data_IF_571745827986
#
_entry.id   IF_571745827986
#
_cell.length_a   1.000
_cell.length_b   1.000
_cell.length_c   1.000
_cell.angle_alpha   90.00
_cell.angle_beta   90.00
_cell.angle_gamma   90.00
#
_symmetry.space_group_name_H-M   'P 1'
#
loop_
_entity.id
_entity.type
_entity.pdbx_description
1 polymer ?
#
# COMPACT_ATOMS: atom_id res chain seq x y z
N UNK A 1 5.48 16.82 -40.03
CA UNK A 1 4.12 17.14 -39.74
C UNK A 1 3.05 16.60 -39.82
N UNK A 2 2.87 15.81 -39.22
CA UNK A 2 1.07 14.57 -39.22
C UNK A 2 0.60 15.27 -37.77
N UNK A 3 -0.90 15.41 -37.94
CA UNK A 3 -1.67 16.20 -37.09
C UNK A 3 -2.39 14.79 -36.30
N UNK A 4 -2.18 15.25 -34.67
CA UNK A 4 -3.02 13.91 -33.85
C UNK A 4 -4.10 14.75 -33.24
N UNK A 5 -5.26 14.54 -34.53
CA UNK A 5 -6.78 15.16 -33.54
C UNK A 5 -7.03 14.74 -32.43
N UNK A 6 -7.47 15.44 -31.75
CA UNK A 6 -7.96 15.34 -30.01
C UNK A 6 -9.50 15.41 -30.25
N UNK A 7 -10.27 14.36 -29.65
CA UNK A 7 -11.72 14.48 -29.54
C UNK A 7 -11.80 15.23 -28.18
N UNK A 8 -12.41 16.58 -28.46
CA UNK A 8 -13.57 17.70 -27.75
C UNK A 8 -14.73 16.83 -27.21
N UNK A 9 -15.24 16.66 -26.49
CA UNK A 9 -16.35 16.10 -26.06
C UNK A 9 -17.11 17.61 -25.31
N UNK A 10 -17.72 18.62 -26.18
CA UNK A 10 -19.00 19.46 -25.33
C UNK A 10 -19.65 18.94 -24.47
N UNK A 11 -20.06 19.45 -23.46
CA UNK A 11 -21.42 19.17 -22.92
C UNK A 11 -22.22 20.51 -22.62
N UNK A 12 -23.12 20.69 -23.13
CA UNK A 12 -24.06 21.74 -23.81
C UNK A 12 -24.58 22.54 -22.50
N UNK A 13 -24.75 23.72 -22.32
CA UNK A 13 -25.16 24.90 -21.40
C UNK A 13 -26.71 24.66 -21.40
N UNK A 14 -27.62 24.99 -20.83
CA UNK A 14 -29.00 24.72 -20.56
C UNK A 14 -29.42 25.82 -19.32
N UNK A 15 -29.88 27.17 -19.50
CA UNK A 15 -30.93 27.60 -18.91
C UNK A 15 -31.05 27.83 -17.32
N UNK A 16 -30.70 29.32 -17.00
CA UNK A 16 -30.96 29.86 -15.47
C UNK A 16 -33.14 29.87 -15.34
N UNK A 17 -32.92 30.27 -14.49
CA UNK A 17 -34.11 31.05 -14.28
C UNK A 17 -33.94 32.19 -12.82
N UNK A 18 -33.80 33.61 -13.63
CA UNK A 18 -33.87 34.95 -12.45
C UNK A 18 -34.98 34.56 -11.29
N UNK A 19 -34.08 36.04 -10.26
CA UNK A 19 -34.80 35.43 -8.81
C UNK A 19 -36.06 36.30 -8.53
N UNK A 20 -36.92 36.14 -7.61
CA UNK A 20 -37.76 36.86 -6.91
C UNK A 20 -37.65 36.92 -5.05
N UNK A 21 -37.08 38.14 -5.35
CA UNK A 21 -37.73 38.91 -3.80
C UNK A 21 -38.58 40.08 -3.65
N UNK A 22 -39.44 40.16 -3.07
CA UNK A 22 -39.14 40.60 -1.26
C UNK A 22 -40.23 40.71 -0.92
N UNK A 23 -40.58 40.42 0.51
CA UNK A 23 -41.37 40.99 1.38
C UNK A 23 -41.79 40.13 2.64
N UNK A 24 -42.03 40.65 3.92
CA UNK A 24 -41.87 41.88 4.80
C UNK A 24 -42.21 41.02 6.06
N UNK A 25 -41.85 41.85 7.14
CA UNK A 25 -41.88 41.73 8.40
C UNK A 25 -43.04 40.80 9.07
N UNK A 26 -42.30 40.31 10.66
CA UNK A 26 -43.18 40.52 11.65
C UNK A 26 -42.14 40.32 12.68
N UNK A 27 -42.59 41.55 13.72
CA UNK A 27 -42.00 42.02 14.93
C UNK A 27 -41.87 40.67 15.81
N UNK A 28 -41.37 40.20 16.93
CA UNK A 28 -41.95 40.40 18.04
C UNK A 28 -40.64 40.55 19.37
N UNK A 29 -40.70 41.23 20.50
CA UNK A 29 -39.89 41.33 21.54
C UNK A 29 -39.78 39.96 22.24
N UNK A 30 -38.52 39.92 23.32
CA UNK A 30 -38.03 39.26 24.06
C UNK A 30 -37.24 39.03 24.88
N UNK A 31 -36.77 40.44 25.85
CA UNK A 31 -36.04 40.76 26.57
C UNK A 31 -35.88 39.93 27.73
N UNK A 32 -34.66 38.80 27.75
CA UNK A 32 -34.26 38.38 29.36
C UNK A 32 -33.22 38.39 29.82
N UNK A 33 -32.80 39.37 30.74
CA UNK A 33 -31.84 39.50 31.56
C UNK A 33 -31.78 38.20 32.29
N UNK A 34 -30.52 37.74 32.22
CA UNK A 34 -29.86 36.76 33.11
C UNK A 34 -28.12 37.19 33.78
N UNK A 35 -27.86 37.57 35.12
CA UNK A 35 -26.21 37.42 35.03
C UNK A 35 -24.88 36.88 35.53
N UNK A 36 -23.84 36.73 35.51
CA UNK A 36 -23.24 36.26 36.49
C UNK A 36 -21.99 35.75 35.59
N UNK A 37 -21.14 37.07 35.90
CA UNK A 37 -19.33 36.24 35.46
C UNK A 37 -19.08 35.51 36.58
N UNK A 38 -18.41 34.57 36.07
CA UNK A 38 -17.47 34.10 37.37
C UNK A 38 -15.78 33.40 36.36
N UNK A 39 -15.05 33.70 36.44
CA UNK A 39 -13.60 33.96 35.78
C UNK A 39 -13.58 32.03 36.25
N UNK A 40 -12.72 31.40 35.37
CA UNK A 40 -11.94 30.18 35.55
C UNK A 40 -10.87 30.51 35.56
N UNK A 41 -10.07 29.23 36.18
CA UNK A 41 -8.02 29.91 36.18
C UNK A 41 -7.83 29.27 34.41
N UNK A 42 -7.00 30.02 34.00
CA UNK A 42 -6.37 29.57 33.11
C UNK A 42 -5.18 28.61 33.37
N UNK A 43 -5.66 27.45 33.28
CA UNK A 43 -4.79 26.29 33.10
C UNK A 43 -3.48 26.48 31.81
N UNK A 44 -2.37 26.96 31.93
CA UNK A 44 -1.34 26.93 31.60
C UNK A 44 -1.13 25.09 30.79
N UNK A 45 -1.27 25.11 29.77
CA UNK A 45 -0.78 23.99 28.66
C UNK A 45 0.76 24.05 28.89
N UNK A 46 1.58 23.83 29.59
CA UNK A 46 3.09 23.55 28.88
C UNK A 46 3.00 22.50 28.05
N UNK A 47 3.67 22.83 26.77
CA UNK A 47 3.67 22.02 25.26
C UNK A 47 4.98 21.20 26.23
N UNK A 48 4.93 19.88 26.75
CA UNK A 48 5.84 18.95 26.58
C UNK A 48 5.90 18.56 25.31
N UNK A 49 7.17 18.95 24.11
CA UNK A 49 7.40 18.61 22.95
C UNK A 49 7.88 16.85 23.13
N UNK A 50 7.08 15.94 23.04
CA UNK A 50 7.51 14.61 22.86
C UNK A 50 8.48 14.00 22.18
N UNK A 51 9.61 14.34 22.51
CA UNK A 51 10.70 14.04 21.84
C UNK A 51 10.72 12.38 20.98
N UNK A 52 10.76 12.05 20.31
CA UNK A 52 11.05 10.95 19.45
C UNK A 52 12.13 10.37 20.19
N UNK A 53 12.60 8.64 21.07
CA UNK A 53 13.79 8.56 21.72
C UNK A 53 14.58 9.25 20.18
N UNK A 54 15.37 9.90 20.30
CA UNK A 54 16.22 10.53 19.90
C UNK A 54 17.31 9.07 19.11
N UNK A 55 17.58 8.84 17.94
CA UNK A 55 18.41 8.29 17.18
C UNK A 55 20.10 8.47 17.51
N UNK A 56 19.91 9.02 18.50
CA UNK A 56 21.83 9.49 18.41
C UNK A 56 21.68 8.49 19.85
N UNK A 57 20.80 7.74 20.66
CA UNK A 57 21.33 7.11 21.47
C UNK A 57 21.31 5.89 22.10
N UNK A 58 21.97 5.01 21.43
CA UNK A 58 21.54 3.48 21.17
C UNK A 58 23.16 2.95 21.46
N UNK A 59 24.21 3.79 22.40
CA UNK A 59 25.58 2.93 23.20
C UNK A 59 25.24 1.58 24.24
N UNK A 60 25.26 0.55 23.63
CA UNK A 60 25.19 -0.35 24.77
C UNK A 60 25.67 -0.36 26.09
N UNK A 61 25.59 -0.63 27.36
CA UNK A 61 26.62 -0.85 28.32
C UNK A 61 26.71 -2.33 27.98
N UNK A 62 28.02 -3.07 27.78
CA UNK A 62 28.39 -4.05 28.22
C UNK A 62 28.39 -4.11 30.03
N UNK A 63 27.52 -5.01 30.73
CA UNK A 63 28.03 -5.73 31.98
C UNK A 63 27.21 -6.80 32.36
N UNK A 64 27.89 -7.03 33.65
CA UNK A 64 28.74 -9.05 33.73
C UNK A 64 28.02 -9.82 34.40
N UNK A 65 27.99 -11.16 33.63
CA UNK A 65 27.23 -12.51 34.15
C UNK A 65 28.09 -12.62 35.22
N UNK A 66 27.35 -13.55 37.00
CA UNK A 66 27.37 -14.38 37.27
C UNK A 66 26.11 -15.05 38.20
N UNK A 67 26.52 -15.99 38.36
CA UNK A 67 25.35 -17.42 38.30
C UNK A 67 24.63 -17.72 39.57
N UNK A 68 24.09 -18.97 38.85
CA UNK A 68 23.42 -20.13 40.12
C UNK A 68 22.46 -21.22 39.40
N UNK A 69 22.93 -22.35 38.54
CA UNK A 69 22.41 -23.70 39.40
C UNK A 69 22.65 -24.74 38.19
N UNK A 70 23.56 -25.53 38.64
CA UNK A 70 23.83 -26.84 37.28
C UNK A 70 23.35 -27.88 37.54
N UNK A 71 22.90 -28.67 36.48
CA UNK A 71 23.64 -30.02 36.31
C UNK A 71 23.77 -30.63 35.04
N UNK A 72 24.65 -31.79 34.88
CA UNK A 72 25.14 -32.10 33.78
C UNK A 72 24.43 -33.25 32.97
N UNK A 73 24.73 -32.80 31.45
CA UNK A 73 25.84 -34.21 31.37
C UNK A 73 26.76 -33.63 29.43
N UNK A 74 27.41 -34.45 29.61
CA UNK A 74 28.97 -34.14 28.69
C UNK A 74 28.30 -35.02 27.21
N UNK A 75 28.64 -34.38 26.10
CA UNK A 75 29.60 -34.57 25.27
C UNK A 75 29.92 -33.44 24.00
N UNK A 76 31.90 -33.09 24.39
CA UNK A 76 31.59 -31.94 23.30
C UNK A 76 33.17 -33.06 22.25
N UNK A 77 33.29 -32.62 21.04
CA UNK A 77 34.44 -32.92 20.31
C UNK A 77 35.61 -31.96 20.68
N UNK A 78 36.39 -32.24 20.37
CA UNK A 78 37.84 -31.06 20.12
C UNK A 78 38.05 -30.27 19.13
N UNK A 79 38.18 -29.19 19.33
CA UNK A 79 38.52 -27.84 18.79
C UNK A 79 40.29 -27.65 18.78
N UNK A 80 40.56 -28.21 17.27
CA UNK A 80 42.22 -27.42 16.95
C UNK A 80 42.37 -26.15 16.56
N UNK A 81 43.10 -25.75 17.06
CA UNK A 81 44.35 -24.81 16.59
C UNK A 81 43.77 -23.79 15.45
N UNK A 82 43.85 -22.75 15.96
CA UNK A 82 44.15 -21.39 14.95
C UNK A 82 44.76 -20.42 15.56
N UNK A 83 46.36 -20.30 14.44
CA UNK A 83 47.46 -19.53 14.51
C UNK A 83 46.68 -17.81 13.58
N UNK A 84 47.23 -16.96 14.38
CA UNK A 84 46.96 -15.97 14.05
C UNK A 84 47.68 -15.73 12.61
N UNK A 85 47.86 -14.95 11.52
CA UNK A 85 48.35 -14.23 10.61
C UNK A 85 48.83 -12.55 10.93
N UNK A 86 50.38 -12.68 10.84
CA UNK A 86 50.19 -11.57 10.70
C UNK A 86 49.79 -9.97 10.23
N UNK A 87 49.55 -8.66 10.93
CA UNK A 87 49.84 -7.76 10.66
C UNK A 87 50.56 -7.03 8.95
N UNK A 88 50.03 -6.95 8.16
CA UNK A 88 50.90 -5.84 6.92
C UNK A 88 50.07 -4.26 7.13
N UNK A 89 51.03 -3.66 7.52
CA UNK A 89 51.46 -1.97 7.63
C UNK A 89 51.51 -1.72 5.91
N UNK A 90 50.64 -0.70 5.50
CA UNK A 90 50.82 0.13 4.31
C UNK A 90 50.18 1.55 4.56
N UNK A 91 51.01 2.51 4.64
CA UNK A 91 51.07 3.82 4.18
C UNK A 91 50.24 4.38 3.83
N UNK A 92 50.24 5.65 4.12
CA UNK A 92 50.06 7.32 3.66
C UNK A 92 50.35 7.32 2.39
N UNK A 93 50.19 8.23 1.65
CA UNK A 93 50.29 9.35 0.83
C UNK A 93 49.17 9.86 -0.11
N UNK A 94 49.13 11.03 -0.29
CA UNK A 94 49.36 12.13 -1.51
C UNK A 94 47.34 12.27 -2.28
N UNK A 95 47.19 13.13 -1.93
CA UNK A 95 46.26 14.21 -2.27
C UNK A 95 46.40 14.56 -3.82
N UNK A 96 45.00 14.29 -5.10
CA UNK A 96 44.98 14.77 -5.86
C UNK A 96 43.27 15.19 -6.03
N UNK A 97 43.36 16.09 -6.94
CA UNK A 97 42.34 16.78 -6.72
C UNK A 97 41.00 16.28 -7.85
N UNK A 98 39.33 16.18 -7.53
CA UNK A 98 38.31 15.99 -7.97
C UNK A 98 37.89 15.97 -8.95
N UNK A 99 38.13 15.68 -10.55
CA UNK A 99 37.09 16.31 -11.81
C UNK A 99 36.22 15.36 -11.55
N UNK A 100 35.06 15.56 -11.99
CA UNK A 100 33.46 15.36 -11.72
C UNK A 100 34.00 13.64 -12.27
N UNK A 101 34.10 12.28 -11.99
CA UNK A 101 33.88 10.86 -12.65
C UNK A 101 32.26 10.85 -12.95
N UNK A 102 32.24 10.99 -14.22
CA UNK A 102 30.96 10.25 -14.86
C UNK A 102 31.04 9.09 -14.31
N UNK A 103 29.92 7.96 -12.99
CA UNK A 103 30.11 6.88 -12.73
C UNK A 103 29.72 6.05 -13.91
N UNK A 104 30.61 4.99 -14.26
CA UNK A 104 30.68 3.93 -15.18
C UNK A 104 29.44 3.12 -14.18
N UNK A 105 28.65 2.47 -14.74
CA UNK A 105 27.54 1.36 -14.14
C UNK A 105 28.46 0.22 -13.58
N UNK A 106 28.93 0.04 -12.64
CA UNK A 106 29.42 -1.22 -11.45
C UNK A 106 28.23 -2.51 -12.61
N UNK A 107 28.89 -3.34 -13.13
CA UNK A 107 28.03 -4.36 -13.71
C UNK A 107 28.16 -5.25 -12.12
N UNK A 108 27.24 -5.53 -11.64
CA UNK A 108 26.86 -6.68 -10.50
C UNK A 108 26.50 -7.90 -11.07
N UNK A 109 27.14 -8.99 -10.49
CA UNK A 109 26.89 -10.50 -10.74
C UNK A 109 25.46 -10.83 -10.88
N UNK A 110 25.03 -10.77 -11.69
CA UNK A 110 22.93 -11.32 -11.75
C UNK A 110 22.43 -10.63 -13.50
N UNK A 111 23.19 -9.85 -14.36
CA UNK A 111 23.09 -10.32 -15.77
C UNK A 111 22.03 -11.38 -16.35
N UNK A 112 21.04 -11.61 -15.79
CA UNK A 112 19.75 -12.48 -16.39
C UNK A 112 19.72 -12.23 -18.21
N UNK A 113 20.39 -12.63 -18.89
CA UNK A 113 20.41 -12.57 -20.91
C UNK A 113 18.59 -13.21 -20.56
N UNK A 114 17.46 -11.91 -21.13
CA UNK A 114 16.31 -12.33 -21.38
C UNK A 114 16.87 -12.51 -23.31
N UNK A 115 16.32 -13.60 -23.67
CA UNK A 115 16.52 -13.81 -24.67
C UNK A 115 15.76 -13.35 -26.03
N UNK A 116 16.36 -12.82 -26.83
CA UNK A 116 15.70 -11.63 -28.20
C UNK A 116 14.32 -11.98 -28.42
N UNK A 117 13.79 -12.90 -28.25
CA UNK A 117 12.69 -13.83 -28.53
C UNK A 117 11.51 -12.74 -28.13
N UNK A 118 11.43 -11.86 -27.31
CA UNK A 118 10.53 -10.99 -26.63
C UNK A 118 9.85 -9.64 -27.07
N UNK A 119 10.94 -8.98 -28.45
CA UNK A 119 10.42 -8.21 -29.01
C UNK A 119 9.09 -7.99 -29.97
N UNK A 120 7.85 -8.62 -29.04
CA UNK A 120 6.44 -8.76 -29.64
C UNK A 120 5.84 -7.58 -29.32
N UNK A 121 5.84 -6.49 -30.84
CA UNK A 121 4.50 -5.51 -30.64
C UNK A 121 3.58 -5.79 -29.96
N UNK A 122 3.08 -4.56 -28.81
CA UNK A 122 2.37 -4.80 -28.07
C UNK A 122 0.96 -4.92 -28.06
N UNK A 123 0.58 -6.51 -28.19
CA UNK A 123 -0.58 -6.98 -28.31
C UNK A 123 -0.97 -6.99 -26.81
N UNK A 124 -2.49 -6.39 -27.21
CA UNK A 124 -3.46 -7.43 -25.50
C UNK A 124 -4.20 -8.37 -26.21
N UNK A 125 -3.83 -9.05 -24.61
CA UNK A 125 -5.12 -9.98 -24.06
C UNK A 125 -6.50 -9.83 -24.35
N UNK A 126 -7.05 -10.20 -25.19
CA UNK A 126 -8.37 -9.85 -25.66
C UNK A 126 -9.13 -11.27 -24.70
N UNK A 127 -10.20 -11.26 -24.04
CA UNK A 127 -10.71 -12.55 -23.55
C UNK A 127 -12.14 -11.83 -23.70
N UNK A 128 -13.13 -13.17 -24.23
CA UNK A 128 -14.35 -13.25 -24.42
C UNK A 128 -15.39 -13.72 -23.76
N UNK A 129 -16.27 -13.52 -22.38
CA UNK A 129 -16.73 -14.61 -21.66
C UNK A 129 -18.11 -14.61 -22.42
N UNK A 130 -18.19 -16.01 -22.67
CA UNK A 130 -19.74 -16.63 -23.08
C UNK A 130 -20.37 -16.45 -21.83
N UNK A 131 -21.70 -15.61 -22.53
CA UNK A 131 -22.93 -16.04 -21.55
C UNK A 131 -22.99 -16.84 -21.04
N UNK A 132 -23.66 -17.29 -19.61
CA UNK A 132 -23.77 -18.38 -19.03
C UNK A 132 -25.48 -18.69 -19.68
N UNK A 133 -25.02 -20.22 -20.01
CA UNK A 133 -26.60 -20.72 -20.31
C UNK A 133 -27.34 -20.57 -18.96
N UNK A 134 -28.93 -19.32 -19.58
CA UNK A 134 -29.42 -19.57 -18.91
C UNK A 134 -30.37 -21.26 -18.77
N UNK A 135 -30.41 -21.20 -17.23
CA UNK A 135 -31.20 -22.40 -17.07
C UNK A 135 -32.40 -22.47 -17.43
N UNK A 136 -33.33 -23.18 -17.94
CA UNK A 136 -34.21 -23.07 -18.37
C UNK A 136 -34.79 -23.26 -17.18
N UNK A 137 -35.58 -22.01 -16.78
CA UNK A 137 -37.04 -21.74 -15.82
C UNK A 137 -38.05 -22.60 -16.31
N UNK A 138 -38.39 -23.89 -15.37
CA UNK A 138 -39.54 -24.53 -15.51
C UNK A 138 -40.73 -23.58 -15.06
N UNK A 139 -41.28 -22.73 -16.11
CA UNK A 139 -42.52 -22.39 -16.23
C UNK A 139 -44.13 -23.17 -16.13
N UNK A 140 -44.45 -23.76 -15.41
CA UNK A 140 -45.56 -24.45 -15.31
C UNK A 140 -45.86 -23.21 -14.77
N UNK A 141 -46.93 -22.47 -15.85
CA UNK A 141 -47.71 -21.31 -14.93
C UNK A 141 -48.72 -21.24 -16.01
N UNK A 142 -49.99 -20.75 -15.42
CA UNK A 142 -51.28 -20.93 -16.77
C UNK A 142 -51.47 -19.59 -17.21
N UNK A 143 -51.97 -19.50 -18.51
CA UNK A 143 -51.64 -18.77 -19.30
C UNK A 143 -52.84 -17.48 -19.06
N UNK A 144 -52.21 -16.47 -19.07
CA UNK A 144 -52.74 -15.07 -18.31
C UNK A 144 -52.66 -14.47 -20.04
N UNK A 145 -53.81 -13.36 -20.58
CA UNK A 145 -54.46 -13.03 -22.21
C UNK A 145 -53.36 -11.67 -22.12
N UNK A 146 -52.59 -11.75 -23.33
CA UNK A 146 -52.24 -10.61 -23.91
C UNK A 146 -51.24 -9.65 -23.56
N UNK A 147 -50.29 -9.67 -23.54
CA UNK A 147 -49.06 -8.63 -22.93
C UNK A 147 -48.64 -8.22 -24.20
N UNK A 148 -47.92 -7.07 -24.09
CA UNK A 148 -47.23 -5.90 -25.17
C UNK A 148 -45.72 -7.50 -25.30
N UNK A 149 -44.96 -7.14 -26.33
CA UNK A 149 -43.82 -7.80 -26.94
C UNK A 149 -42.50 -7.65 -26.02
N UNK A 150 -41.98 -8.17 -25.39
CA UNK A 150 -41.26 -7.88 -24.58
C UNK A 150 -40.11 -7.55 -24.92
N UNK A 151 -39.62 -5.79 -24.06
CA UNK A 151 -37.88 -5.87 -25.22
C UNK A 151 -36.94 -6.90 -25.42
N UNK A 152 -36.49 -6.70 -26.41
CA UNK A 152 -35.55 -7.48 -26.77
C UNK A 152 -33.92 -7.29 -26.02
N UNK A 153 -33.83 -7.61 -25.19
CA UNK A 153 -32.67 -7.12 -24.30
C UNK A 153 -31.40 -8.35 -25.28
N UNK A 154 -30.41 -6.67 -25.41
CA UNK A 154 -29.48 -7.38 -26.73
C UNK A 154 -28.45 -8.19 -25.77
N UNK A 155 -28.27 -9.39 -25.70
CA UNK A 155 -26.55 -10.10 -25.07
C UNK A 155 -25.54 -9.29 -25.20
N UNK A 156 -25.41 -8.31 -24.84
CA UNK A 156 -23.40 -7.67 -24.76
C UNK A 156 -22.91 -8.34 -24.47
N UNK A 157 -21.57 -8.92 -24.86
CA UNK A 157 -20.68 -9.76 -24.15
C UNK A 157 -20.24 -8.76 -24.06
N UNK A 158 -19.11 -8.61 -22.60
CA UNK A 158 -18.17 -7.92 -22.10
C UNK A 158 -17.03 -8.24 -22.55
N UNK A 159 -16.36 -7.54 -23.23
CA UNK A 159 -14.94 -7.71 -23.59
C UNK A 159 -13.69 -7.57 -23.02
N UNK A 160 -13.13 -7.71 -22.55
CA UNK A 160 -12.08 -7.62 -21.51
C UNK A 160 -11.00 -7.58 -21.85
N UNK A 161 -10.14 -6.22 -22.03
CA UNK A 161 -8.37 -5.98 -22.49
C UNK A 161 -7.68 -5.71 -21.82
N UNK A 162 -7.12 -6.96 -21.45
CA UNK A 162 -5.41 -6.90 -20.36
C UNK A 162 -4.38 -6.66 -21.02
N UNK A 163 -3.79 -5.49 -20.91
CA UNK A 163 -1.82 -5.56 -21.27
C UNK A 163 -1.46 -6.69 -20.69
N UNK A 164 -0.31 -7.03 -22.22
CA UNK A 164 0.88 -8.20 -22.20
C UNK A 164 1.34 -7.56 -21.23
N UNK A 165 2.24 -6.22 -20.40
CA UNK A 165 3.12 -6.25 -19.70
C UNK A 165 2.67 -4.86 -18.99
N UNK A 166 3.00 -5.16 -17.86
CA UNK A 166 2.89 -3.73 -17.28
C UNK A 166 4.00 -2.61 -17.05
N UNK A 167 3.80 -1.69 -17.87
CA UNK A 167 4.94 -0.45 -17.81
C UNK A 167 5.82 -0.24 -16.75
N UNK A 168 6.73 -0.33 -16.55
CA UNK A 168 7.13 0.56 -15.71
C UNK A 168 7.68 2.08 -15.46
N UNK A 169 6.99 2.70 -14.15
CA UNK A 169 6.72 4.11 -14.42
C UNK A 169 8.49 4.38 -14.08
N UNK A 170 9.00 5.70 -14.69
CA UNK A 170 9.53 7.03 -13.55
C UNK A 170 9.39 7.25 -12.28
N UNK A 171 10.00 6.81 -11.20
CA UNK A 171 9.36 7.56 -10.23
C UNK A 171 10.59 8.25 -9.76
N UNK A 172 10.20 9.31 -9.47
CA UNK A 172 10.65 10.42 -8.34
C UNK A 172 11.79 10.16 -7.23
N UNK A 173 12.40 10.39 -7.02
CA UNK A 173 13.14 9.91 -5.43
C UNK A 173 12.50 11.25 -4.20
N UNK A 174 12.05 10.44 -3.21
CA UNK A 174 11.69 10.77 -2.15
C UNK A 174 12.33 11.71 -1.55
N UNK A 175 11.93 13.01 -1.39
CA UNK A 175 12.69 13.99 -0.89
C UNK A 175 12.67 14.26 0.67
N UNK A 176 14.13 14.68 0.33
CA UNK A 176 14.86 14.59 2.24
C UNK A 176 13.84 15.55 3.63
N UNK A 177 13.85 16.75 2.47
CA UNK A 177 12.57 17.83 2.97
C UNK A 177 11.03 17.52 3.85
N UNK A 178 10.77 16.08 2.61
CA UNK A 178 9.62 15.88 3.11
C UNK A 178 9.28 15.01 4.14
N UNK A 179 10.32 14.63 4.65
CA UNK A 179 10.41 13.52 6.02
C UNK A 179 10.68 14.91 7.29
N UNK A 180 11.13 16.06 6.66
CA UNK A 180 11.74 16.95 8.16
C UNK A 180 10.19 17.75 8.22
N UNK A 181 9.39 18.12 7.03
CA UNK A 181 7.96 18.15 7.45
C UNK A 181 7.01 17.57 8.36
N UNK A 182 7.23 16.12 8.98
CA UNK A 182 6.66 14.93 9.58
C UNK A 182 7.40 15.06 11.07
N UNK A 183 8.63 15.16 10.79
CA UNK A 183 9.70 14.82 11.85
C UNK A 183 11.03 16.16 11.56
N UNK A 184 10.58 16.99 12.23
CA UNK A 184 11.88 17.98 12.31
C UNK A 184 13.22 17.58 12.16
N UNK A 185 13.62 16.49 13.49
CA UNK A 185 14.72 16.04 13.62
C UNK A 185 15.36 15.19 12.68
N UNK A 186 14.53 14.66 11.85
CA UNK A 186 15.06 14.36 10.23
C UNK A 186 15.96 15.11 9.53
N UNK A 187 15.53 16.33 9.66
CA UNK A 187 16.47 17.77 8.56
C UNK A 187 17.57 17.34 8.20
N UNK A 188 18.03 16.68 7.27
CA UNK A 188 19.49 16.86 6.82
C UNK A 188 19.61 15.14 6.96
N UNK A 189 18.79 14.30 7.30
CA UNK A 189 19.04 13.47 7.61
C UNK A 189 18.96 12.16 5.74
N UNK A 190 19.51 11.47 6.10
CA UNK A 190 19.38 10.95 4.34
C UNK A 190 18.18 10.02 4.13
N UNK A 191 17.44 9.81 3.09
CA UNK A 191 16.12 8.90 3.57
C UNK A 191 16.63 7.70 3.45
N UNK A 192 17.85 7.38 3.37
CA UNK A 192 18.27 5.58 2.86
C UNK A 192 17.99 5.20 4.08
N UNK A 193 19.23 5.78 4.91
CA UNK A 193 18.93 5.82 6.57
C UNK A 193 18.03 5.93 7.37
N UNK A 194 16.93 6.74 6.93
CA UNK A 194 15.41 6.28 7.64
C UNK A 194 14.53 5.40 7.21
N UNK A 195 14.86 4.90 6.02
CA UNK A 195 14.40 3.57 5.12
C UNK A 195 14.75 2.42 6.08
N UNK A 196 16.36 2.40 5.97
CA UNK A 196 16.82 1.10 6.76
C UNK A 196 16.67 1.23 8.24
N UNK A 197 16.48 2.34 9.12
CA UNK A 197 16.15 2.13 10.38
C UNK A 197 14.55 1.67 10.69
N UNK A 198 13.57 2.39 9.35
CA UNK A 198 12.45 1.78 9.48
C UNK A 198 12.02 0.08 9.41
N UNK A 199 12.47 -0.59 8.34
CA UNK A 199 13.12 -2.04 8.13
C UNK A 199 13.02 -2.52 9.73
N UNK A 200 14.19 -2.24 10.14
CA UNK A 200 14.19 -2.96 11.76
C UNK A 200 12.71 -2.87 12.38
N UNK A 201 12.39 -1.52 11.98
CA UNK A 201 11.29 -1.48 13.36
C UNK A 201 9.41 -1.72 12.69
N UNK A 202 9.77 -2.04 10.94
CA UNK A 202 8.60 -2.42 10.14
C UNK A 202 7.60 -2.97 10.91
N UNK A 203 8.55 -4.22 11.27
CA UNK A 203 7.32 -5.78 11.69
C UNK A 203 6.45 -4.99 12.70
N UNK A 204 7.15 -4.41 13.80
CA UNK A 204 6.19 -4.00 15.18
C UNK A 204 5.72 -2.82 14.71
N UNK A 205 5.81 -1.83 14.68
CA UNK A 205 4.81 -0.98 13.67
C UNK A 205 3.84 -1.17 12.65
N UNK A 206 4.25 -2.32 12.05
CA UNK A 206 3.10 -3.24 11.21
C UNK A 206 1.80 -3.83 12.40
N UNK A 207 2.00 -4.08 13.37
CA UNK A 207 1.09 -4.83 14.36
C UNK A 207 0.67 -4.14 14.93
N UNK A 208 1.19 -2.93 15.64
CA UNK A 208 1.06 -1.76 15.96
C UNK A 208 -0.43 -1.12 15.72
N UNK A 209 -0.58 -1.11 14.24
CA UNK A 209 -1.48 -0.20 13.58
C UNK A 209 -3.08 -1.14 13.90
N UNK A 210 -3.11 -2.38 14.47
CA UNK A 210 -4.09 -2.86 15.32
C UNK A 210 -4.53 -2.58 16.60
N UNK A 211 -3.88 -2.20 17.18
CA UNK A 211 -4.07 -1.52 18.88
C UNK A 211 -4.94 -0.02 18.93
N UNK A 212 -5.40 0.29 17.72
CA UNK A 212 -5.81 1.62 17.68
C UNK A 212 -7.55 1.23 16.46
N UNK A 213 -8.70 1.64 16.93
CA UNK A 213 -9.82 0.79 16.63
C UNK A 213 -11.06 2.07 16.29
N UNK A 214 -11.17 2.52 14.84
CA UNK A 214 -12.23 3.13 14.78
C UNK A 214 -13.39 3.13 15.61
N UNK A 215 -14.49 3.91 16.02
CA UNK A 215 -15.80 3.33 16.44
C UNK A 215 -16.66 3.16 15.75
N UNK A 216 -17.28 2.00 15.97
CA UNK A 216 -17.90 1.36 15.12
C UNK A 216 -19.46 2.14 14.55
N UNK A 217 -19.81 2.94 15.04
CA UNK A 217 -21.03 4.00 13.88
C UNK A 217 -19.96 4.29 12.77
N UNK A 218 -18.58 4.61 12.39
CA UNK A 218 -17.95 4.91 11.49
C UNK A 218 -17.39 3.85 11.03
N UNK A 219 -16.87 2.51 11.25
CA UNK A 219 -16.40 1.42 10.26
C UNK A 219 -17.02 0.56 9.80
N UNK A 220 -17.29 -0.34 8.52
CA UNK A 220 -15.82 -0.16 8.14
C UNK A 220 -15.67 0.98 6.97
N UNK A 221 -16.55 1.52 6.68
CA UNK A 221 -16.77 3.12 5.60
C UNK A 221 -16.96 4.05 6.23
N UNK A 222 -16.07 5.26 5.31
CA UNK A 222 -16.89 6.68 5.97
C UNK A 222 -17.07 7.38 4.61
N UNK A 223 -18.07 8.30 4.26
CA UNK A 223 -18.51 9.29 3.57
C UNK A 223 -17.08 10.09 2.74
N UNK A 224 -16.40 10.32 2.06
CA UNK A 224 -15.70 11.14 1.20
C UNK A 224 -15.52 12.25 1.80
N UNK A 225 -16.88 13.16 1.34
CA UNK A 225 -17.49 14.31 1.35
C UNK A 225 -17.60 15.35 2.64
N UNK A 226 -17.47 14.04 3.36
CA UNK A 226 -17.67 14.79 5.12
C UNK A 226 -16.68 13.86 6.13
N UNK A 227 -15.41 14.30 5.74
CA UNK A 227 -14.00 13.63 6.66
C UNK A 227 -14.28 14.42 7.33
N UNK A 228 -14.29 13.86 8.65
CA UNK A 228 -13.56 14.82 10.18
C UNK A 228 -11.94 14.88 10.00
N UNK A 229 -11.65 16.71 10.58
CA UNK A 229 -10.35 16.65 10.36
C UNK A 229 -9.84 15.52 11.05
N UNK A 230 -9.54 15.09 12.30
CA UNK A 230 -9.61 14.35 13.56
C UNK A 230 -10.80 13.01 13.61
N UNK A 231 -10.27 11.59 14.21
CA UNK A 231 -10.89 10.71 14.59
C UNK A 231 -10.89 10.39 16.00
N UNK A 232 -11.62 10.28 17.09
CA UNK A 232 -11.47 9.38 18.11
C UNK A 232 -11.12 7.93 17.93
N UNK A 233 -10.59 7.10 18.25
CA UNK A 233 -9.89 6.05 18.58
C UNK A 233 -9.59 5.02 19.61
N UNK A 234 -10.59 4.24 19.82
CA UNK A 234 -10.02 3.46 21.30
C UNK A 234 -8.85 2.65 21.06
N UNK A 235 -8.13 2.43 21.80
CA UNK A 235 -6.20 2.02 22.41
C UNK A 235 -7.30 0.46 22.73
N UNK A 236 -6.76 -0.57 22.42
CA UNK A 236 -6.86 -1.87 22.68
C UNK A 236 -5.75 -2.23 24.29
N UNK A 237 -4.76 -1.34 23.64
CA UNK A 237 -3.70 -1.82 24.71
C UNK A 237 -2.88 -0.07 25.48
N UNK A 238 -3.30 -0.09 26.80
CA UNK A 238 -2.45 1.25 27.05
C UNK A 238 -1.62 0.82 28.11
N UNK A 239 -0.95 -0.06 27.78
CA UNK A 239 0.87 -0.13 27.99
C UNK A 239 1.61 -0.30 27.24
N UNK A 240 1.21 -0.25 25.76
CA UNK A 240 1.97 0.16 24.63
C UNK A 240 2.52 0.96 24.69
N UNK A 241 3.71 1.66 23.98
CA UNK A 241 4.82 2.47 23.97
C UNK A 241 4.17 3.42 23.40
N UNK A 242 3.84 4.99 23.78
CA UNK A 242 3.23 5.75 22.64
C UNK A 242 3.50 5.77 21.12
N UNK A 243 4.90 5.80 20.88
CA UNK A 243 5.78 5.88 19.60
C UNK A 243 5.37 4.49 18.87
N UNK A 244 4.78 4.18 19.25
CA UNK A 244 4.41 2.84 18.31
C UNK A 244 2.56 2.96 17.82
N UNK A 245 2.03 3.69 18.48
CA UNK A 245 0.64 4.44 18.40
C UNK A 245 0.72 5.11 16.45
N UNK A 246 -0.17 4.66 15.64
CA UNK A 246 -0.17 5.31 14.72
C UNK A 246 -0.11 6.60 14.61
N UNK A 247 0.44 7.52 13.47
CA UNK A 247 0.43 8.63 13.78
C UNK A 247 -1.25 9.68 12.74
N UNK A 248 -1.72 8.65 12.50
CA UNK A 248 -2.56 9.74 11.16
C UNK A 248 -3.77 8.10 10.97
N UNK A 249 -4.83 8.48 10.44
CA UNK A 249 -5.87 7.69 10.05
C UNK A 249 -6.03 8.10 8.35
N UNK A 250 -5.88 7.24 7.30
CA UNK A 250 -5.53 7.26 5.99
C UNK A 250 -6.72 6.99 5.89
N UNK A 251 -7.88 8.00 5.50
CA UNK A 251 -9.09 7.61 4.36
C UNK A 251 -8.92 7.45 2.97
N UNK A 252 -8.63 5.96 2.67
CA UNK A 252 -8.51 5.56 1.37
C UNK A 252 -9.55 5.67 0.84
N UNK A 253 -9.48 5.91 -0.83
CA UNK A 253 -10.85 6.11 -1.36
C UNK A 253 -9.92 5.84 -3.37
N UNK A 254 -11.18 5.45 -3.66
CA UNK A 254 -11.38 5.82 -5.51
C UNK A 254 -11.56 6.94 -5.85
N UNK A 255 -10.98 8.15 -6.38
CA UNK A 255 -11.32 9.56 -6.91
C UNK A 255 -12.10 9.04 -8.27
N UNK A 256 -12.22 8.19 -8.77
CA UNK A 256 -12.92 8.30 -10.41
C UNK A 256 -14.29 6.68 -9.58
N UNK A 257 -14.58 6.85 -8.43
CA UNK A 257 -16.16 6.42 -8.19
C UNK A 257 -16.77 6.95 -7.91
N UNK A 258 -17.30 8.30 -8.49
CA UNK A 258 -18.02 9.28 -8.42
C UNK A 258 -18.34 10.10 -6.81
N UNK A 259 -18.90 11.15 -7.00
CA UNK A 259 -18.92 11.84 -5.99
C UNK A 259 -18.99 11.67 -4.26
N UNK A 260 -19.51 10.39 -4.05
CA UNK A 260 -20.26 9.59 -2.90
C UNK A 260 -19.51 8.56 -2.78
N UNK A 261 -17.87 9.03 -3.30
CA UNK A 261 -17.25 7.53 -2.60
C UNK A 261 -16.82 6.75 -1.37
N UNK A 262 -16.98 5.95 -1.20
CA UNK A 262 -17.09 5.15 0.45
C UNK A 262 -15.71 4.97 0.68
N UNK A 263 -14.68 5.89 1.65
CA UNK A 263 -13.63 5.55 1.86
C UNK A 263 -13.20 4.80 2.89
N UNK A 264 -12.01 3.56 2.44
CA UNK A 264 -11.56 2.98 3.95
C UNK A 264 -10.79 3.67 4.92
N UNK A 265 -11.16 3.48 6.29
CA UNK A 265 -9.93 3.84 7.13
C UNK A 265 -8.89 3.09 7.59
N UNK A 266 -7.24 3.65 7.73
CA UNK A 266 -6.60 2.91 7.83
C UNK A 266 -5.22 3.19 8.79
N UNK A 267 -4.86 3.21 9.72
CA UNK A 267 -4.00 3.62 10.78
C UNK A 267 -3.00 3.27 9.88
N UNK A 268 -2.15 4.18 9.98
CA UNK A 268 -1.01 4.54 9.65
C UNK A 268 0.06 5.30 10.23
N UNK A 269 1.33 5.19 10.18
CA UNK A 269 2.59 5.82 10.48
C UNK A 269 3.36 6.31 9.30
N UNK A 270 2.57 7.78 9.21
CA UNK A 270 3.46 8.64 7.92
C UNK A 270 4.57 8.45 7.59
N UNK A 271 5.63 8.54 8.48
CA UNK A 271 7.09 8.11 8.10
C UNK A 271 6.95 7.47 7.23
N UNK A 272 6.55 6.20 7.73
CA UNK A 272 6.57 4.90 7.08
C UNK A 272 6.66 4.66 5.37
N UNK A 273 5.40 5.59 5.10
CA UNK A 273 4.63 6.07 3.62
C UNK A 273 5.99 6.92 3.00
N UNK A 274 5.94 8.17 3.85
CA UNK A 274 6.64 9.33 3.03
C UNK A 274 7.59 9.09 2.72
N UNK A 275 9.02 8.33 3.56
CA UNK A 275 10.23 7.61 3.48
C UNK A 275 10.25 6.92 2.22
N UNK A 276 9.09 6.16 1.53
CA UNK A 276 9.17 5.46 0.24
C UNK A 276 7.76 5.49 -0.68
N UNK A 277 7.45 6.40 -0.74
CA UNK A 277 6.52 7.30 -1.62
C UNK A 277 6.75 9.23 -1.95
N UNK A 278 6.81 8.82 -2.88
CA UNK A 278 7.46 10.30 -3.27
C UNK A 278 6.21 11.48 -3.70
N UNK A 279 4.92 10.50 -3.56
CA UNK A 279 3.93 11.18 -3.91
C UNK A 279 2.55 11.26 -2.94
N UNK A 280 3.22 10.91 -2.00
CA UNK A 280 2.79 10.54 -0.48
C UNK A 280 2.09 11.92 -0.48
N UNK A 281 0.86 12.46 -0.03
CA UNK A 281 0.61 13.50 0.99
C UNK A 281 1.40 14.38 2.02
N UNK A 282 1.60 15.35 1.45
CA UNK A 282 2.46 16.32 2.63
C UNK A 282 1.41 16.68 3.70
N UNK A 283 1.96 15.56 5.09
CA UNK A 283 0.98 15.66 6.23
C UNK A 283 2.31 16.22 7.55
N UNK A 284 1.35 17.26 8.17
CA UNK A 284 2.61 17.77 8.93
C UNK A 284 2.79 16.63 10.60
N UNK A 285 3.32 17.42 11.57
CA UNK A 285 3.77 16.39 12.69
C UNK A 285 2.36 15.87 13.11
N UNK A 286 1.97 14.83 13.62
CA UNK A 286 1.01 14.69 14.05
C UNK A 286 1.46 14.08 15.93
N UNK A 287 0.72 14.90 16.97
CA UNK A 287 1.13 15.08 18.23
C UNK A 287 -0.13 13.29 18.67
N UNK A 288 0.89 12.93 19.17
CA UNK A 288 0.17 11.20 19.63
C UNK A 288 -0.19 11.51 21.07
N UNK A 289 -1.08 11.84 21.89
CA UNK A 289 -1.35 11.24 22.54
C UNK A 289 -2.70 10.66 23.07
N UNK A 290 -2.09 10.07 24.31
CA UNK A 290 -3.27 9.06 24.92
C UNK A 290 -4.22 9.23 26.10
N UNK A 291 -5.31 9.41 26.03
CA UNK A 291 -5.97 9.71 27.07
C UNK A 291 -6.81 8.45 27.98
N UNK A 292 -5.34 8.46 28.78
CA UNK A 292 -5.86 6.97 29.71
C UNK A 292 -6.76 6.67 30.78
N UNK A 293 -7.85 7.71 30.95
CA UNK A 293 -9.01 7.63 31.29
C UNK A 293 -10.13 7.07 30.43
N UNK A 294 -10.04 7.55 29.15
CA UNK A 294 -11.29 6.96 28.18
C UNK A 294 -10.40 5.55 27.75
N UNK A 295 -9.11 5.90 27.66
CA UNK A 295 -8.39 5.04 26.94
C UNK A 295 -8.78 4.91 24.96
N UNK A 296 -8.64 6.02 25.14
CA UNK A 296 -8.55 6.70 23.34
C UNK A 296 -7.52 7.64 22.96
N UNK A 297 -7.59 7.47 21.62
CA UNK A 297 -6.80 8.39 21.30
C UNK A 297 -7.21 9.28 20.09
N UNK A 298 -6.68 10.64 19.91
CA UNK A 298 -7.02 11.42 18.66
C UNK A 298 -6.16 11.35 17.33
N UNK A 299 -6.50 11.06 16.18
CA UNK A 299 -5.78 11.02 14.95
C UNK A 299 -6.24 11.97 14.28
N UNK A 300 -5.61 12.95 13.54
CA UNK A 300 -5.61 13.28 12.05
C UNK A 300 -6.18 12.41 10.99
N UNK A 301 -7.63 12.73 10.35
CA UNK A 301 -7.55 11.95 9.18
C UNK A 301 -7.33 12.81 7.58
N UNK A 302 -6.56 11.50 7.04
CA UNK A 302 -5.85 11.93 5.81
C UNK A 302 -6.41 11.61 4.61
N UNK A 303 -7.31 12.12 3.19
CA UNK A 303 -7.66 12.04 2.72
C UNK A 303 -6.53 11.42 1.59
N UNK A 304 -6.59 10.18 1.06
CA UNK A 304 -5.69 9.34 0.57
C UNK A 304 -6.45 8.28 -1.09
N UNK A 305 -6.11 9.72 -1.91
CA UNK A 305 -6.94 9.13 -3.21
C UNK A 305 -5.70 8.18 -3.49
N UNK A 306 -6.48 6.85 -4.33
CA UNK A 306 -5.91 5.64 -4.75
C UNK A 306 -6.81 5.03 -6.14
N UNK A 307 -5.89 4.58 -7.31
CA UNK A 307 -6.87 3.92 -7.97
C UNK A 307 -7.31 2.74 -7.69
N UNK A 308 -6.83 2.09 -6.55
CA UNK A 308 -7.68 0.99 -6.44
C UNK A 308 -7.51 0.63 -4.58
N UNK A 309 -8.29 1.26 -4.47
CA UNK A 309 -8.63 1.31 -2.91
C UNK A 309 -8.57 -0.73 -1.98
N UNK A 310 -8.90 -1.53 -2.98
CA UNK A 310 -9.52 -2.80 -2.21
C UNK A 310 -7.71 -3.46 -2.08
N UNK A 311 -6.86 -3.09 -2.65
CA UNK A 311 -5.55 -3.65 -3.08
C UNK A 311 -4.84 -2.59 -2.19
N UNK A 312 -5.15 -1.70 -1.55
CA UNK A 312 -3.95 -0.86 -0.50
C UNK A 312 -3.77 -1.61 0.60
N UNK A 313 -4.65 -2.11 1.20
CA UNK A 313 -3.73 -3.00 2.65
C UNK A 313 -2.81 -4.28 2.30
N UNK A 314 -2.41 -4.85 0.86
CA UNK A 314 -1.58 -5.40 0.68
C UNK A 314 -0.34 -4.28 -0.26
N UNK A 315 -0.36 -3.28 -0.36
CA UNK A 315 0.37 -2.01 -0.34
C UNK A 315 1.18 -1.48 0.88
N UNK A 316 0.01 -1.34 1.75
CA UNK A 316 0.42 -0.78 3.14
C UNK A 316 1.17 -1.35 4.15
N UNK A 317 0.67 -3.36 4.03
CA UNK A 317 1.55 -4.19 4.85
C UNK A 317 2.78 -4.19 4.25
N UNK A 318 3.27 -4.32 2.68
CA UNK A 318 5.08 -4.13 2.23
C UNK A 318 5.42 -3.26 2.66
N UNK A 319 4.68 -1.80 2.71
CA UNK A 319 5.92 -0.54 2.72
C UNK A 319 6.10 -1.02 4.32
N UNK A 320 5.44 -1.28 5.02
CA UNK A 320 6.22 -1.87 6.61
C UNK A 320 7.22 -2.83 6.44
N UNK A 321 6.91 -3.97 5.55
CA UNK A 321 7.60 -5.31 6.46
C UNK A 321 8.78 -5.30 5.27
N UNK A 322 8.67 -5.00 3.66
CA UNK A 322 9.60 -4.75 2.80
C UNK A 322 9.78 -6.40 2.03
N UNK A 323 8.51 -7.00 2.87
CA UNK A 323 8.79 -8.46 2.45
C UNK A 323 8.05 -8.90 0.85
N UNK A 324 8.80 -8.67 -0.12
CA UNK A 324 8.34 -9.28 -1.49
C UNK A 324 7.89 -10.76 -1.63
N UNK A 325 8.18 -11.71 -1.12
CA UNK A 325 7.74 -13.18 -0.80
C UNK A 325 6.12 -13.08 -0.02
N UNK A 326 6.08 -12.11 0.70
CA UNK A 326 4.90 -11.91 1.20
C UNK A 326 3.60 -11.37 0.07
N UNK A 327 4.23 -10.06 -0.50
CA UNK A 327 3.41 -9.64 -1.45
C UNK A 327 3.40 -11.08 -3.11
N UNK A 328 4.28 -11.38 -3.19
CA UNK A 328 3.69 -12.58 -4.35
C UNK A 328 2.98 -13.62 -3.62
N UNK A 329 3.25 -14.18 -2.48
CA UNK A 329 2.31 -14.64 -2.24
C UNK A 329 0.64 -14.63 -1.71
N UNK A 330 0.51 -13.35 -1.73
CA UNK A 330 -1.01 -12.97 -1.50
C UNK A 330 -1.20 -12.20 -2.86
N UNK A 331 -0.44 -12.07 -4.08
CA UNK A 331 -0.88 -11.83 -5.70
C UNK A 331 -0.52 -13.49 -6.22
N UNK A 332 -0.06 -14.24 -6.05
CA UNK A 332 -0.40 -15.55 -6.30
C UNK A 332 -1.16 -16.64 -5.41
N UNK A 333 -1.99 -16.37 -4.91
CA UNK A 333 -2.50 -17.58 -3.68
C UNK A 333 -2.26 -18.89 -3.96
N UNK A 334 -1.53 -19.59 -4.62
CA UNK A 334 -1.34 -21.00 -4.56
C UNK A 334 -1.22 -21.50 -3.54
N UNK A 335 -2.00 -23.26 -3.02
CA UNK A 335 -1.53 -23.78 -2.34
C UNK A 335 -0.31 -23.81 -1.92
N UNK A 336 0.10 -23.87 -0.11
CA UNK A 336 1.73 -24.43 0.19
C UNK A 336 1.67 -25.44 -0.40
N UNK A 337 1.06 -26.45 -1.15
CA UNK A 337 1.69 -28.31 -1.34
C UNK A 337 2.15 -28.00 -2.91
N UNK A 338 1.68 -27.14 -3.25
CA UNK A 338 1.99 -26.87 -5.19
C UNK A 338 3.23 -26.21 -4.89
N UNK A 339 3.53 -24.97 -4.20
CA UNK A 339 4.46 -24.18 -3.96
C UNK A 339 5.80 -25.19 -3.45
N UNK A 340 5.37 -25.89 -3.04
CA UNK A 340 6.69 -27.14 -2.44
C UNK A 340 7.06 -27.98 -3.35
N UNK A 341 6.29 -28.19 -4.19
CA UNK A 341 6.18 -29.37 -5.83
C UNK A 341 6.90 -28.51 -6.07
N UNK A 342 6.28 -27.26 -6.87
CA UNK A 342 7.54 -26.76 -7.49
C UNK A 342 8.91 -26.34 -7.21
N UNK A 343 8.97 -25.91 -5.93
CA UNK A 343 10.12 -25.47 -5.49
C UNK A 343 11.27 -27.02 -5.33
N UNK A 344 11.05 -27.86 -5.23
CA UNK A 344 11.46 -29.29 -5.25
C UNK A 344 11.77 -29.32 -6.37
N UNK A 345 11.00 -29.23 -7.47
CA UNK A 345 11.20 -29.98 -9.18
C UNK A 345 12.16 -28.24 -9.20
N UNK A 346 12.24 -27.51 -9.04
CA UNK A 346 13.43 -26.17 -9.73
C UNK A 346 14.93 -26.03 -8.94
N UNK A 347 14.91 -26.98 -7.57
CA UNK A 347 16.08 -27.31 -7.10
C UNK A 347 17.63 -27.77 -8.60
N UNK A 348 16.88 -28.05 -9.35
CA UNK A 348 17.59 -28.55 -10.60
C UNK A 348 17.66 -27.69 -11.93
N UNK A 349 16.53 -27.36 -11.91
CA UNK A 349 16.38 -26.36 -13.40
C UNK A 349 16.72 -24.88 -13.25
N UNK A 350 17.29 -24.40 -14.87
CA UNK A 350 17.60 -22.88 -14.63
C UNK A 350 16.38 -21.86 -13.89
N UNK A 351 16.33 -21.17 -13.27
CA UNK A 351 15.40 -20.10 -12.94
C UNK A 351 14.28 -19.71 -14.23
N UNK A 352 14.74 -19.80 -15.27
CA UNK A 352 13.61 -19.41 -16.58
C UNK A 352 12.64 -19.78 -16.34
N UNK A 353 12.38 -21.60 -15.66
CA UNK A 353 11.65 -22.56 -15.84
C UNK A 353 10.41 -21.94 -14.74
N UNK A 354 10.24 -21.38 -13.73
CA UNK A 354 9.29 -20.83 -12.51
C UNK A 354 8.03 -20.62 -13.50
N UNK A 355 8.10 -19.50 -14.57
CA UNK A 355 6.71 -19.05 -15.21
C UNK A 355 5.93 -20.02 -15.07
N UNK A 356 6.36 -20.99 -16.96
CA UNK A 356 5.76 -21.81 -17.04
C UNK A 356 4.92 -22.56 -15.73
N UNK A 357 5.89 -23.38 -14.70
CA UNK A 357 5.51 -23.75 -13.61
C UNK A 357 4.37 -23.34 -13.07
N UNK A 358 4.71 -22.00 -12.61
CA UNK A 358 3.64 -21.50 -11.79
C UNK A 358 2.65 -20.96 -12.48
N UNK A 359 2.26 -20.83 -13.80
CA UNK A 359 0.99 -20.35 -14.50
C UNK A 359 0.19 -21.34 -15.06
N UNK A 360 0.81 -23.06 -15.12
CA UNK A 360 0.25 -23.87 -15.44
C UNK A 360 -0.64 -24.70 -13.94
N UNK A 361 0.16 -24.05 -12.91
CA UNK A 361 -0.52 -24.23 -11.59
C UNK A 361 -1.80 -23.39 -11.19
N UNK A 362 -1.70 -22.54 -11.44
CA UNK A 362 -2.57 -21.19 -11.39
C UNK A 362 -3.72 -21.80 -12.27
N UNK A 363 -3.43 -22.01 -13.73
CA UNK A 363 -4.33 -22.02 -14.74
C UNK A 363 -5.32 -23.86 -14.08
N UNK A 364 -4.80 -24.58 -13.86
CA UNK A 364 -5.37 -25.70 -12.87
C UNK A 364 -5.83 -25.64 -11.97
N UNK A 365 -6.03 -24.46 -10.78
CA UNK A 365 -6.44 -24.33 -9.76
C UNK A 365 -7.45 -23.38 -9.45
N UNK A 366 -7.40 -22.27 -10.42
CA UNK A 366 -8.61 -20.93 -10.50
C UNK A 366 -9.22 -21.42 -12.03
N UNK A 367 -10.29 -20.70 -11.57
CA UNK A 367 -11.56 -20.90 -13.05
C UNK A 367 -10.96 -19.41 -14.13
N UNK A 368 -10.90 -19.50 -15.04
CA UNK A 368 -11.20 -18.50 -15.72
C UNK A 368 -11.47 -16.65 -15.15
N UNK A 369 -12.31 -16.87 -14.62
CA UNK A 369 -13.05 -15.39 -13.85
C UNK A 369 -12.15 -15.35 -12.50
N UNK A 370 -11.65 -16.17 -12.01
CA UNK A 370 -11.03 -15.72 -10.96
C UNK A 370 -9.42 -15.87 -11.19
N UNK A 371 -8.84 -16.03 -11.97
CA UNK A 371 -7.75 -15.58 -12.88
C UNK A 371 -7.75 -13.94 -12.83
N UNK A 372 -8.73 -13.84 -13.58
CA UNK A 372 -8.95 -12.35 -14.29
C UNK A 372 -9.15 -10.92 -13.18
N UNK A 373 -10.08 -11.55 -11.93
CA UNK A 373 -10.30 -10.89 -11.27
C UNK A 373 -8.92 -10.78 -10.16
N UNK A 374 -8.16 -11.88 -10.15
CA UNK A 374 -6.84 -11.98 -9.50
C UNK A 374 -5.96 -10.88 -10.67
N UNK A 375 -5.77 -10.92 -11.92
CA UNK A 375 -5.01 -9.89 -12.75
C UNK A 375 -5.35 -8.39 -12.34
N UNK A 376 -6.91 -8.02 -11.79
CA UNK A 376 -7.56 -7.37 -11.49
C UNK A 376 -6.64 -6.64 -9.92
N UNK A 377 -6.65 -7.45 -9.17
CA UNK A 377 -6.15 -7.09 -8.12
C UNK A 377 -4.21 -6.83 -7.99
N UNK A 378 -3.20 -7.56 -9.25
CA UNK A 378 -2.08 -6.83 -9.57
C UNK A 378 -1.91 -5.92 -9.91
N UNK A 379 -3.13 -5.64 -11.17
CA UNK A 379 -3.18 -4.11 -11.97
C UNK A 379 -2.97 -3.23 -10.58
N UNK A 380 -4.30 -3.76 -9.66
CA UNK A 380 -4.58 -2.07 -8.69
C UNK A 380 -3.67 -2.36 -7.85
N UNK A 381 -3.37 -2.95 -7.37
CA UNK A 381 -1.34 -2.83 -7.06
C UNK A 381 -0.43 -2.05 -7.75
N UNK A 382 -0.61 -2.55 -8.79
CA UNK A 382 0.57 -1.86 -9.55
C UNK A 382 -0.05 -0.29 -9.69
N UNK A 383 -1.10 0.09 -9.81
CA UNK A 383 -1.98 1.32 -9.62
C UNK A 383 -1.45 1.99 -8.89
N UNK A 384 -2.06 1.67 -7.49
CA UNK A 384 -1.42 2.07 -6.62
C UNK A 384 0.35 2.54 -6.64
N UNK A 385 0.91 1.55 -6.60
CA UNK A 385 2.22 2.30 -6.31
C UNK A 385 2.58 2.95 -7.40
N UNK A 386 1.81 3.24 -8.95
CA UNK A 386 2.35 4.24 -9.85
C UNK A 386 1.84 5.59 -8.89
N UNK A 387 0.57 5.20 -8.45
CA UNK A 387 0.27 6.90 -8.13
C UNK A 387 0.57 7.18 -6.89
N UNK A 388 0.85 6.85 -5.74
CA UNK A 388 1.53 7.18 -4.82
C UNK A 388 3.57 7.15 -4.74
N UNK A 389 3.97 6.91 -5.74
CA UNK A 389 4.97 7.09 -6.73
C UNK A 389 6.21 6.34 -5.57
N UNK A 390 6.20 5.05 -5.22
CA UNK A 390 6.54 3.77 -4.72
C UNK A 390 7.81 3.91 -5.32
N UNK A 391 9.15 4.14 -4.65
CA UNK A 391 10.47 4.08 -4.88
C UNK A 391 11.26 2.60 -4.62
N UNK A 392 10.92 1.56 -5.14
CA UNK A 392 11.55 0.01 -4.80
C UNK A 392 11.80 -0.50 -6.02
N UNK A 393 12.80 -0.93 -6.69
CA UNK A 393 13.13 -2.25 -7.49
C UNK A 393 12.65 -3.38 -7.46
N UNK A 394 12.90 -3.81 -6.42
CA UNK A 394 12.57 -5.08 -5.85
C UNK A 394 10.92 -5.13 -5.85
N UNK A 395 9.80 -4.42 -5.75
CA UNK A 395 8.44 -4.49 -5.68
C UNK A 395 8.25 -4.45 -6.81
N UNK A 396 8.58 -3.51 -7.73
CA UNK A 396 8.41 -3.30 -9.08
C UNK A 396 8.61 -4.38 -9.92
N UNK A 397 9.61 -5.39 -9.65
CA UNK A 397 10.08 -6.56 -10.27
C UNK A 397 9.03 -7.67 -9.69
N UNK A 398 9.02 -7.75 -8.23
CA UNK A 398 7.98 -8.80 -8.50
C UNK A 398 6.45 -8.48 -8.61
N UNK A 399 5.97 -7.52 -9.09
CA UNK A 399 4.47 -6.99 -9.88
C UNK A 399 4.98 -7.59 -11.39
N UNK A 400 5.60 -6.93 -11.97
CA UNK A 400 5.85 -7.96 -13.14
C UNK A 400 6.18 -9.37 -13.14
N UNK A 401 7.26 -9.99 -12.05
CA UNK A 401 6.39 -10.90 -12.02
C UNK A 401 5.51 -11.97 -12.04
N UNK A 402 4.40 -11.17 -10.78
CA UNK A 402 2.90 -11.56 -10.97
C UNK A 402 2.19 -11.66 -11.83
N UNK A 403 2.44 -10.00 -12.46
CA UNK A 403 1.48 -10.03 -13.98
C UNK A 403 1.49 -11.11 -15.25
N UNK A 404 3.13 -11.39 -15.56
CA UNK A 404 3.88 -12.57 -16.44
C UNK A 404 2.93 -13.64 -15.73
N UNK A 405 3.34 -14.42 -14.78
CA UNK A 405 2.48 -15.49 -14.09
C UNK A 405 0.83 -15.68 -14.41
N UNK A 406 -0.06 -14.45 -14.25
CA UNK A 406 -1.56 -14.31 -14.29
C UNK A 406 -1.54 -14.20 -15.95
N UNK A 407 -0.95 -13.66 -16.43
CA UNK A 407 -1.34 -13.34 -17.93
C UNK A 407 -0.99 -14.79 -18.73
N UNK A 408 0.02 -15.43 -18.25
CA UNK A 408 0.39 -16.86 -19.37
C UNK A 408 -0.65 -17.86 -18.27
N UNK A 409 -1.16 -17.76 -17.09
CA UNK A 409 -2.49 -18.05 -16.44
C UNK A 409 -3.92 -18.21 -17.09
N UNK A 410 -4.36 -17.27 -17.43
CA UNK A 410 -5.11 -16.46 -18.03
C UNK A 410 -5.13 -17.46 -19.66
N UNK A 411 -4.06 -17.29 -20.30
CA UNK A 411 -4.00 -17.98 -21.72
C UNK A 411 -4.05 -18.71 -22.00
N UNK A 412 -3.13 -19.61 -20.95
CA UNK A 412 -3.59 -21.33 -20.90
C UNK A 412 -4.50 -21.60 -20.42
N UNK A 413 -5.86 -21.24 -19.31
CA UNK A 413 -7.20 -21.56 -19.16
C UNK A 413 -7.60 -21.36 -20.62
N UNK A 414 -7.53 -20.16 -21.30
CA UNK A 414 -8.67 -20.02 -22.62
C UNK A 414 -8.34 -20.73 -23.41
N UNK A 415 -7.14 -21.44 -23.64
CA UNK A 415 -7.19 -22.08 -25.02
C UNK A 415 -7.50 -24.00 -24.70
N UNK A 416 -8.19 -23.94 -23.07
CA UNK A 416 -8.53 -24.91 -22.99
C UNK A 416 -10.32 -25.09 -23.26
N UNK A 417 -10.75 -23.93 -23.04
CA UNK A 417 -12.44 -23.79 -23.57
C UNK A 417 -12.85 -23.59 -24.70
#
# INVERSE_FOLDING_TARGET
>A
MVSNGTATVRVGVGDKPSPTAPGSAFCDDGSLKSPGANPHPSINRTRAAVVLPSLQAMSLPLSPTQPLFSHNYDRRPSVADYKPHPMLDQNDKAAKLAVPRRRRPTRTAGDIQIPPSYVRTARQLSIAFAPEPRQPQDTNLPPSPVATPPPTASKQSRKIELPWKLPRPVVDPVQSDALAIIDPELAGVPVEFVVHKLKTLGQELLQSLSSVVPPTSIAPSINTSSLPSELELHVRDLTQQVESIPTHLLCVFNPNAGKASKGHLFPAHSLVLASQCSRFPQVGPATRTIDYERGTTRLPVVPLPVPHPASFGYLNAYLYTRRVDKVLATLLPLPTQILASISGSMANQPACSAIPQLSAAMARTFTLPALVDRAGVIHGMWSNCKALGVDDDRLWKVLELAWDIIIASISASSSKA
#
